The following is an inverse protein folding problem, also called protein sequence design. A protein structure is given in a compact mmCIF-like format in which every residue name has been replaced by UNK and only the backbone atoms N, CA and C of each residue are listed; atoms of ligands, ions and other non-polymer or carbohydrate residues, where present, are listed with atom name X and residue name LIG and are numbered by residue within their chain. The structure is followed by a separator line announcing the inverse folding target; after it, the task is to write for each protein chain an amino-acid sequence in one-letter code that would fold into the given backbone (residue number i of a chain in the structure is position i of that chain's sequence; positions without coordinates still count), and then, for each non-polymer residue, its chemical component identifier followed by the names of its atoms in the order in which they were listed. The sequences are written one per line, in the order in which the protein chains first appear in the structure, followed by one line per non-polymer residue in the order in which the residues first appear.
data_IF_136671355278
#
_entry.id   IF_136671355278
#
_cell.length_a   1.000
_cell.length_b   1.000
_cell.length_c   1.000
_cell.angle_alpha   90.00
_cell.angle_beta   90.00
_cell.angle_gamma   90.00
#
_symmetry.space_group_name_H-M   'P 1'
#
loop_
_entity.id
_entity.type
_entity.pdbx_description
1 polymer ?
#
# COMPACT_ATOMS: atom_id res chain seq x y z
N UNK A 1 7.65 -21.29 -69.20
CA UNK A 1 7.64 -20.16 -68.43
C UNK A 1 7.37 -20.29 -67.13
N UNK A 2 7.72 -20.25 -66.14
CA UNK A 2 7.37 -20.33 -65.15
C UNK A 2 6.54 -19.31 -64.43
N UNK A 3 5.65 -19.04 -63.44
CA UNK A 3 4.97 -17.55 -63.21
C UNK A 3 5.66 -17.57 -61.91
N UNK A 4 6.22 -15.98 -61.50
CA UNK A 4 6.91 -15.69 -60.34
C UNK A 4 5.48 -15.26 -59.18
N UNK A 5 5.63 -16.43 -58.34
CA UNK A 5 4.92 -15.60 -57.41
C UNK A 5 5.34 -14.82 -56.25
N UNK A 6 5.00 -13.39 -56.00
CA UNK A 6 5.63 -12.56 -55.12
C UNK A 6 5.06 -12.83 -54.10
N UNK A 7 5.25 -13.43 -52.68
CA UNK A 7 4.07 -13.36 -51.66
C UNK A 7 4.77 -12.30 -50.79
N UNK A 8 4.32 -11.09 -50.59
CA UNK A 8 3.90 -10.13 -49.65
C UNK A 8 4.33 -10.26 -48.25
N UNK A 9 4.89 -10.22 -47.20
CA UNK A 9 4.74 -10.34 -45.83
C UNK A 9 4.41 -9.08 -45.44
N UNK A 10 2.85 -9.05 -45.08
CA UNK A 10 3.16 -8.06 -44.32
C UNK A 10 3.60 -8.45 -42.55
N UNK A 11 4.45 -7.13 -42.24
CA UNK A 11 4.75 -7.51 -40.64
C UNK A 11 4.33 -6.08 -40.08
N UNK A 12 3.40 -7.02 -39.59
CA UNK A 12 2.60 -6.27 -38.40
C UNK A 12 3.26 -5.71 -37.40
N UNK A 13 3.85 -4.46 -37.35
CA UNK A 13 4.13 -3.86 -35.64
C UNK A 13 3.33 -4.19 -34.67
N UNK A 14 2.99 -4.61 -33.79
CA UNK A 14 2.43 -4.86 -32.68
C UNK A 14 3.47 -3.52 -32.15
N UNK A 15 2.86 -2.51 -31.79
CA UNK A 15 3.17 -1.27 -30.78
C UNK A 15 3.41 -2.19 -29.69
N UNK A 16 4.83 -1.71 -28.68
CA UNK A 16 5.13 -2.00 -27.58
C UNK A 16 4.02 -1.23 -26.75
N UNK A 17 2.74 -1.52 -26.17
CA UNK A 17 2.31 -0.98 -25.12
C UNK A 17 3.93 -1.14 -23.64
N UNK A 18 4.26 0.33 -23.60
CA UNK A 18 5.16 0.85 -22.24
C UNK A 18 4.12 0.45 -21.22
N UNK A 19 4.03 -0.44 -20.32
CA UNK A 19 3.20 -0.56 -19.54
C UNK A 19 2.90 0.60 -18.52
N UNK A 20 1.98 1.23 -17.74
CA UNK A 20 1.45 2.22 -16.73
C UNK A 20 2.01 2.02 -15.56
N UNK A 21 3.14 1.36 -15.45
CA UNK A 21 3.40 0.39 -14.67
C UNK A 21 4.17 1.74 -13.35
N UNK A 22 3.69 1.08 -12.33
CA UNK A 22 3.97 2.22 -10.89
C UNK A 22 3.17 1.66 -9.76
N UNK A 23 3.79 1.69 -8.05
CA UNK A 23 3.26 1.50 -7.49
C UNK A 23 3.64 3.35 -6.93
N UNK A 24 3.10 4.03 -6.47
CA UNK A 24 2.97 5.58 -6.39
C UNK A 24 2.81 5.56 -5.06
N UNK A 25 3.54 6.56 -3.99
CA UNK A 25 2.89 6.92 -2.93
C UNK A 25 2.15 7.92 -3.25
N UNK A 26 1.30 8.24 -2.21
CA UNK A 26 0.40 9.17 -2.52
C UNK A 26 0.80 10.82 -2.47
N UNK A 27 1.85 10.92 -1.74
CA UNK A 27 2.81 12.45 -2.45
C UNK A 27 3.24 12.52 -3.51
N UNK A 28 3.78 11.31 -4.01
CA UNK A 28 4.21 11.32 -5.66
C UNK A 28 3.23 10.54 -6.65
N UNK A 29 1.85 10.71 -6.67
CA UNK A 29 1.28 10.21 -7.64
C UNK A 29 1.32 10.85 -8.97
N UNK A 30 1.38 10.21 -10.05
CA UNK A 30 1.97 10.51 -11.62
C UNK A 30 1.12 11.36 -12.55
N UNK A 31 0.69 12.35 -11.73
CA UNK A 31 -0.47 13.16 -11.87
C UNK A 31 -0.15 13.99 -13.45
N UNK A 32 0.69 14.15 -14.12
CA UNK A 32 1.03 14.32 -15.54
C UNK A 32 0.37 12.93 -16.42
N UNK A 33 1.20 11.97 -15.80
CA UNK A 33 0.57 10.77 -17.12
C UNK A 33 -0.85 10.47 -16.59
N UNK A 34 -1.02 10.60 -15.69
CA UNK A 34 -2.65 10.28 -15.48
C UNK A 34 -3.52 11.60 -16.56
N UNK A 35 -2.98 12.12 -16.64
CA UNK A 35 -3.96 13.26 -17.10
C UNK A 35 -3.64 13.23 -18.66
N UNK A 36 -2.08 13.13 -18.92
CA UNK A 36 -2.76 12.88 -20.94
C UNK A 36 -2.84 11.40 -21.26
N UNK A 37 -2.70 10.24 -19.88
CA UNK A 37 -3.48 8.89 -20.98
C UNK A 37 -4.79 8.83 -20.53
N UNK A 38 -4.99 9.61 -19.33
CA UNK A 38 -6.54 8.70 -19.25
C UNK A 38 -7.67 10.21 -18.63
N UNK A 39 -6.97 11.62 -19.11
CA UNK A 39 -7.41 12.40 -18.64
C UNK A 39 -8.22 12.90 -17.55
N UNK A 40 -7.42 12.08 -16.39
CA UNK A 40 -7.66 12.15 -14.55
C UNK A 40 -6.93 12.99 -13.96
N UNK A 41 -7.17 13.84 -13.73
CA UNK A 41 -6.20 14.70 -13.11
C UNK A 41 -7.10 14.99 -11.54
N UNK A 42 -6.50 14.11 -10.47
CA UNK A 42 -6.86 13.62 -9.10
C UNK A 42 -6.23 15.15 -8.54
N UNK A 43 -7.21 15.55 -7.14
CA UNK A 43 -6.83 16.41 -6.51
C UNK A 43 -6.08 16.38 -5.35
N UNK A 44 -5.37 17.25 -4.40
CA UNK A 44 -5.14 16.82 -3.67
C UNK A 44 -6.31 16.18 -2.41
N UNK A 45 -7.07 16.77 -2.18
CA UNK A 45 -8.38 16.28 -1.56
C UNK A 45 -9.08 14.77 -1.87
N UNK A 46 -8.72 14.64 -2.98
CA UNK A 46 -9.20 13.07 -3.92
C UNK A 46 -8.17 12.11 -3.21
N UNK A 47 -6.89 12.49 -3.86
CA UNK A 47 -6.04 11.75 -3.32
C UNK A 47 -5.90 11.56 -1.24
N UNK A 48 -6.30 12.18 -0.74
CA UNK A 48 -6.57 12.48 0.79
C UNK A 48 -7.88 11.49 1.46
N UNK A 49 -8.36 11.46 0.49
CA UNK A 49 -9.79 10.44 0.38
C UNK A 49 -9.37 9.16 0.20
N UNK A 50 -8.91 9.03 -0.95
CA UNK A 50 -8.13 7.76 -1.58
C UNK A 50 -7.09 6.55 0.00
N UNK A 51 -6.44 8.09 0.08
CA UNK A 51 -5.56 7.59 1.66
C UNK A 51 -6.29 7.01 3.19
N UNK A 52 -7.33 7.69 2.88
CA UNK A 52 -8.13 7.61 4.26
C UNK A 52 -8.85 6.93 4.59
N UNK A 53 -9.33 6.22 3.36
CA UNK A 53 -10.05 5.40 3.12
C UNK A 53 -9.54 3.92 3.06
N UNK A 54 -8.39 3.75 2.57
CA UNK A 54 -7.21 2.52 2.21
C UNK A 54 -6.88 2.14 3.74
N UNK A 55 -6.83 0.52 4.32
CA UNK A 55 -6.38 0.02 5.48
C UNK A 55 -5.88 -1.29 4.89
N UNK A 56 -4.46 -1.28 5.87
CA UNK A 56 -3.84 -2.19 5.59
C UNK A 56 -4.19 -3.34 7.38
N UNK A 57 -4.17 -4.43 6.70
CA UNK A 57 -4.76 -5.84 7.45
C UNK A 57 -3.28 -5.90 8.20
N UNK A 58 -2.95 -6.09 9.43
CA UNK A 58 -2.24 -6.51 10.11
C UNK A 58 -1.24 -8.02 9.82
N UNK A 59 -1.98 -8.66 9.66
CA UNK A 59 -2.10 -10.13 9.20
C UNK A 59 -1.87 -10.43 7.60
N UNK A 60 -1.69 -9.04 6.77
CA UNK A 60 -1.72 -9.05 5.58
C UNK A 60 -2.63 -8.57 4.47
N UNK A 61 -2.60 -7.92 3.26
CA UNK A 61 -3.32 -7.75 3.18
C UNK A 61 -4.02 -6.23 2.93
N UNK A 62 -4.83 -5.74 2.31
CA UNK A 62 -5.27 -4.53 2.18
C UNK A 62 -6.95 -4.72 2.02
N UNK A 63 -7.55 -3.50 2.17
CA UNK A 63 -9.37 -3.01 2.38
C UNK A 63 -9.55 -1.57 2.26
N UNK A 64 -10.99 -1.38 1.91
CA UNK A 64 -11.13 0.08 2.12
C UNK A 64 -12.31 0.12 3.16
N UNK A 65 -12.25 1.17 3.55
CA UNK A 65 -14.41 1.66 4.31
C UNK A 65 -15.05 2.19 3.14
N UNK A 66 -16.10 1.67 3.03
CA UNK A 66 -17.01 1.66 2.30
C UNK A 66 -18.59 2.21 3.11
N UNK A 67 -18.09 2.67 4.29
CA UNK A 67 -19.45 3.24 5.15
C UNK A 67 -18.71 4.23 6.21
N UNK A 68 -19.82 5.30 6.42
CA UNK A 68 -19.54 6.08 7.62
C UNK A 68 -19.39 5.88 9.11
N UNK A 69 -19.98 4.29 9.15
CA UNK A 69 -19.82 3.67 10.48
C UNK A 69 -18.88 2.64 10.67
N UNK A 70 -17.85 2.38 9.51
CA UNK A 70 -16.67 1.49 10.58
C UNK A 70 -16.62 0.87 9.01
N UNK A 71 -17.51 0.02 8.03
CA UNK A 71 -17.52 -1.18 7.34
C UNK A 71 -16.71 -1.33 6.56
N UNK A 72 -15.49 -2.45 6.22
CA UNK A 72 -14.51 -2.70 5.94
C UNK A 72 -14.56 -3.74 5.16
N UNK A 73 -14.17 -3.50 3.58
CA UNK A 73 -14.53 -4.46 2.71
C UNK A 73 -12.86 -5.09 2.52
N UNK A 74 -13.00 -6.11 2.17
CA UNK A 74 -11.52 -6.78 1.54
C UNK A 74 -11.87 -8.06 0.94
N UNK A 75 -10.42 -9.13 0.72
CA UNK A 75 -10.53 -10.13 0.06
C UNK A 75 -11.00 -11.50 1.29
N UNK A 76 -11.78 -12.91 0.88
CA UNK A 76 -11.90 -13.69 1.41
C UNK A 76 -11.03 -14.30 1.74
N UNK A 77 -9.89 -14.17 0.76
CA UNK A 77 -8.41 -14.35 1.51
C UNK A 77 -7.61 -14.48 2.50
N UNK A 78 -7.55 -12.94 2.69
CA UNK A 78 -7.11 -11.82 3.46
C UNK A 78 -8.21 -12.22 5.18
N UNK A 79 -9.21 -12.65 5.00
CA UNK A 79 -10.31 -12.50 6.20
C UNK A 79 -9.86 -14.35 6.54
N UNK A 80 -9.69 -15.13 5.70
CA UNK A 80 -9.03 -16.50 5.76
C UNK A 80 -8.97 -17.07 7.40
N UNK A 81 -7.40 -16.13 7.83
CA UNK A 81 -7.18 -16.76 8.90
C UNK A 81 -7.99 -16.54 10.35
N UNK A 82 -8.86 -14.95 10.04
CA UNK A 82 -9.82 -15.15 11.49
C UNK A 82 -11.46 -16.02 11.24
N UNK A 83 -11.22 -15.90 9.92
CA UNK A 83 -12.36 -17.43 9.96
C UNK A 83 -12.34 -18.65 10.22
N UNK A 84 -10.99 -19.03 10.18
CA UNK A 84 -10.73 -20.22 10.89
C UNK A 84 -10.35 -19.89 12.12
N UNK A 85 -10.19 -18.57 12.47
CA UNK A 85 -9.40 -18.80 14.16
C UNK A 85 -10.94 -18.77 14.84
N UNK A 86 -11.96 -18.22 13.98
CA UNK A 86 -13.53 -18.14 14.72
C UNK A 86 -14.35 -19.40 14.73
N UNK A 87 -14.05 -20.47 13.77
CA UNK A 87 -14.59 -21.75 13.57
C UNK A 87 -14.48 -22.43 14.57
N UNK A 88 -15.42 -23.32 14.99
CA UNK A 88 -15.64 -24.53 16.07
C UNK A 88 -16.02 -25.63 15.23
N UNK A 89 -15.71 -27.13 15.75
CA UNK A 89 -16.20 -28.00 15.26
C UNK A 89 -17.96 -28.00 15.02
N UNK A 90 -18.65 -27.18 15.79
CA UNK A 90 -19.79 -27.21 15.57
C UNK A 90 -20.61 -26.02 14.26
N UNK A 91 -19.82 -25.18 14.22
CA UNK A 91 -19.36 -23.84 13.39
C UNK A 91 -18.22 -23.36 12.02
N UNK A 92 -18.17 -24.16 11.07
CA UNK A 92 -17.33 -23.82 10.41
C UNK A 92 -17.75 -22.51 9.14
N UNK A 93 -17.41 -21.62 9.28
CA UNK A 93 -17.81 -20.28 8.87
C UNK A 93 -16.68 -20.07 7.37
N UNK A 94 -15.14 -20.87 7.73
CA UNK A 94 -14.78 -21.02 6.01
C UNK A 94 -15.54 -21.43 4.84
N UNK A 95 -16.36 -22.87 5.46
CA UNK A 95 -16.75 -23.21 4.38
C UNK A 95 -18.65 -23.54 4.76
N UNK A 96 -19.09 -22.85 5.22
CA UNK A 96 -20.46 -22.17 5.47
C UNK A 96 -20.28 -20.57 5.40
N UNK A 97 -19.71 -20.53 5.31
CA UNK A 97 -19.60 -18.74 5.56
C UNK A 97 -20.26 -18.11 6.69
N UNK A 98 -20.18 -16.44 6.85
CA UNK A 98 -20.58 -16.16 8.06
C UNK A 98 -21.78 -14.71 7.19
N UNK A 99 -22.11 -14.48 8.36
CA UNK A 99 -23.53 -13.07 8.17
C UNK A 99 -23.70 -12.73 9.16
N UNK A 100 -23.57 -11.62 9.89
CA UNK A 100 -24.25 -11.19 10.54
C UNK A 100 -25.31 -9.54 10.52
N UNK A 101 -26.47 -9.82 10.88
CA UNK A 101 -27.72 -9.33 10.39
C UNK A 101 -27.61 -7.79 11.64
N UNK A 102 -27.33 -7.96 12.31
CA UNK A 102 -27.20 -6.81 13.30
C UNK A 102 -25.33 -6.26 13.43
N UNK A 103 -24.97 -5.46 13.51
CA UNK A 103 -23.81 -5.11 14.87
C UNK A 103 -23.24 -5.75 15.80
N UNK A 104 -24.46 -6.02 16.82
CA UNK A 104 -24.35 -6.96 17.76
C UNK A 104 -24.10 -7.96 17.40
N UNK A 105 -24.47 -8.93 15.82
CA UNK A 105 -23.91 -10.08 16.17
C UNK A 105 -22.66 -10.30 15.23
N UNK A 106 -21.93 -9.24 15.31
CA UNK A 106 -20.63 -8.88 14.24
C UNK A 106 -19.55 -9.61 15.50
N UNK A 107 -18.85 -10.66 15.08
CA UNK A 107 -18.18 -11.20 15.54
C UNK A 107 -16.66 -10.98 16.13
N UNK A 108 -16.15 -11.09 17.20
CA UNK A 108 -14.77 -9.91 17.72
C UNK A 108 -13.67 -10.60 17.41
N UNK A 109 -12.72 -10.36 16.36
CA UNK A 109 -11.55 -10.35 16.12
C UNK A 109 -10.18 -10.08 16.84
N UNK A 110 -10.00 -10.84 18.11
CA UNK A 110 -9.50 -10.47 19.23
C UNK A 110 -7.68 -10.32 18.87
N UNK A 111 -7.08 -10.33 17.75
CA UNK A 111 -5.92 -10.18 17.43
C UNK A 111 -5.83 -9.88 15.94
N UNK A 112 -6.70 -8.88 15.16
CA UNK A 112 -6.66 -8.43 14.05
C UNK A 112 -6.35 -6.88 14.13
N UNK A 113 -5.66 -6.25 13.63
CA UNK A 113 -5.81 -5.01 13.42
C UNK A 113 -5.81 -4.11 12.40
N UNK A 114 -6.36 -3.13 12.21
CA UNK A 114 -6.20 -2.41 10.82
C UNK A 114 -5.47 -0.95 11.16
N UNK A 115 -4.82 -0.80 10.30
CA UNK A 115 -3.36 0.70 10.05
C UNK A 115 -4.50 1.38 8.83
N UNK A 116 -4.38 2.39 9.32
CA UNK A 116 -4.90 3.63 8.46
C UNK A 116 -3.43 4.93 8.37
N UNK A 117 -2.82 5.40 7.53
CA UNK A 117 -1.77 6.17 6.64
C UNK A 117 -2.66 7.23 6.95
N UNK A 118 -1.98 8.09 8.22
CA UNK A 118 -2.59 9.06 9.12
C UNK A 118 -2.09 10.30 7.83
N UNK A 119 -0.71 10.24 8.31
CA UNK A 119 0.23 11.55 7.20
C UNK A 119 1.74 10.57 7.17
N UNK A 120 2.03 11.28 5.72
CA UNK A 120 3.54 11.14 5.67
C UNK A 120 4.26 12.51 5.38
N UNK A 121 5.62 12.25 5.60
CA UNK A 121 6.80 12.83 6.02
C UNK A 121 7.97 12.75 5.05
N UNK A 122 8.53 13.48 4.42
CA UNK A 122 9.93 13.38 3.91
C UNK A 122 10.87 13.75 4.83
N UNK A 123 11.57 12.60 5.58
CA UNK A 123 12.96 12.98 6.30
C UNK A 123 14.03 12.95 5.85
N UNK A 124 14.10 12.55 3.91
CA UNK A 124 15.01 12.15 3.76
C UNK A 124 16.61 12.85 4.46
N UNK A 125 16.67 13.90 4.12
CA UNK A 125 17.24 15.38 4.19
C UNK A 125 18.05 14.95 5.78
N UNK A 126 16.81 14.51 6.69
CA UNK A 126 17.34 14.44 8.54
C UNK A 126 18.28 13.25 8.69
N UNK A 127 17.73 12.06 8.22
CA UNK A 127 18.38 11.28 7.91
C UNK A 127 19.66 11.06 7.30
N UNK A 128 20.07 11.57 6.10
CA UNK A 128 21.20 11.55 5.25
C UNK A 128 22.37 12.78 6.13
N UNK A 129 21.68 13.37 6.97
CA UNK A 129 23.08 14.38 7.46
C UNK A 129 23.04 13.69 8.79
N UNK A 130 22.50 13.15 9.37
CA UNK A 130 23.20 12.14 10.53
C UNK A 130 24.04 11.38 9.80
N UNK A 131 24.73 11.06 8.43
CA UNK A 131 25.55 10.62 7.83
C UNK A 131 26.85 11.46 7.34
N UNK A 132 28.17 11.57 8.46
CA UNK A 132 29.53 12.06 8.23
C UNK A 132 30.69 11.50 7.46
N UNK A 133 30.80 12.64 6.75
CA UNK A 133 32.43 12.35 6.03
C UNK A 133 33.05 11.57 6.21
N UNK A 134 33.65 10.23 6.09
CA UNK A 134 34.45 9.43 6.75
C UNK A 134 34.21 8.76 7.83
N UNK A 135 33.00 8.61 8.21
CA UNK A 135 32.21 7.28 8.74
C UNK A 135 33.15 5.90 7.90
N UNK A 136 32.99 4.90 8.52
CA UNK A 136 32.68 3.55 8.23
C UNK A 136 31.51 3.21 8.47
N UNK A 137 30.74 2.31 7.01
CA UNK A 137 29.23 1.82 6.52
C UNK A 137 28.98 1.48 8.05
N UNK A 138 29.25 0.66 8.97
CA UNK A 138 28.84 0.55 10.06
C UNK A 138 28.52 1.77 11.06
N UNK A 139 29.40 2.59 10.95
CA UNK A 139 29.10 4.34 11.71
C UNK A 139 27.96 4.59 11.28
N UNK A 140 28.09 4.86 9.60
CA UNK A 140 27.05 5.13 8.93
C UNK A 140 25.71 4.82 8.93
N UNK A 141 25.33 3.16 9.08
CA UNK A 141 24.02 2.48 9.69
C UNK A 141 23.98 2.80 10.72
N UNK A 142 24.46 3.06 11.69
CA UNK A 142 24.25 3.20 13.26
C UNK A 142 23.81 4.47 13.25
N UNK A 143 24.44 5.65 12.87
CA UNK A 143 24.17 7.04 12.78
C UNK A 143 22.55 7.16 11.84
N UNK A 144 22.32 6.27 11.19
CA UNK A 144 20.86 5.87 10.38
C UNK A 144 19.79 6.00 11.30
N UNK A 145 20.13 4.27 12.12
CA UNK A 145 19.14 3.64 12.88
C UNK A 145 18.78 5.05 13.94
N UNK A 146 19.91 5.21 14.37
CA UNK A 146 19.41 6.26 15.61
C UNK A 146 18.96 7.49 15.16
N UNK A 147 19.02 8.85 14.28
CA UNK A 147 18.47 9.26 13.63
C UNK A 147 16.99 8.93 13.41
N UNK A 148 16.60 7.73 12.87
CA UNK A 148 15.33 6.66 12.43
C UNK A 148 14.54 7.11 13.71
N UNK A 149 15.40 6.31 14.97
CA UNK A 149 14.48 6.01 15.98
C UNK A 149 14.01 7.47 16.99
N UNK A 150 14.88 8.15 16.72
CA UNK A 150 14.45 9.91 17.07
C UNK A 150 13.34 9.96 16.32
N UNK A 151 13.49 10.23 15.40
CA UNK A 151 11.86 10.52 14.47
C UNK A 151 11.25 10.15 14.82
N UNK A 152 10.98 8.58 14.91
CA UNK A 152 10.11 7.65 15.15
C UNK A 152 9.29 8.31 16.59
N UNK A 153 10.30 8.66 17.65
CA UNK A 153 9.67 9.01 18.92
C UNK A 153 9.59 10.35 18.83
N UNK A 154 9.82 11.15 18.23
CA UNK A 154 9.23 12.72 18.20
C UNK A 154 7.78 12.63 17.77
N UNK A 155 7.44 11.83 16.66
CA UNK A 155 6.07 11.27 15.83
C UNK A 155 5.40 10.92 16.74
N UNK A 156 5.75 10.14 17.79
CA UNK A 156 5.02 9.32 18.40
C UNK A 156 4.65 10.36 19.58
N UNK A 157 5.63 10.85 20.26
CA UNK A 157 5.03 12.27 20.77
C UNK A 157 4.59 13.35 20.57
N UNK A 158 4.75 13.59 19.24
CA UNK A 158 3.66 14.37 18.67
C UNK A 158 1.79 14.01 18.85
N UNK A 159 2.38 12.96 18.26
CA UNK A 159 0.87 12.88 17.35
C UNK A 159 -0.20 12.09 18.25
N UNK A 160 0.95 11.07 18.98
CA UNK A 160 0.11 9.79 19.90
C UNK A 160 -0.32 8.65 18.79
N UNK A 161 0.32 8.44 17.65
CA UNK A 161 0.37 7.32 16.80
C UNK A 161 1.49 6.79 16.43
N UNK A 162 1.71 5.54 16.06
CA UNK A 162 2.81 4.35 15.52
C UNK A 162 3.36 5.17 14.13
N UNK A 163 4.45 5.57 14.16
CA UNK A 163 5.36 5.84 13.27
C UNK A 163 6.09 5.09 13.01
N UNK A 164 6.71 4.82 11.71
CA UNK A 164 7.13 4.29 10.85
C UNK A 164 8.48 4.69 9.80
N UNK A 165 9.54 4.94 9.83
CA UNK A 165 10.54 5.23 8.53
C UNK A 165 10.89 4.04 7.68
N UNK A 166 10.00 4.22 7.12
CA UNK A 166 10.46 3.35 5.72
C UNK A 166 11.35 3.71 4.41
N UNK A 167 12.13 3.02 4.35
CA UNK A 167 13.48 3.71 2.71
C UNK A 167 12.71 3.35 2.19
N UNK A 168 12.44 4.08 1.25
CA UNK A 168 11.91 3.87 -0.52
C UNK A 168 13.64 4.03 -1.61
N UNK A 169 13.76 3.55 -2.69
CA UNK A 169 14.72 3.40 -3.65
C UNK A 169 15.95 3.09 -3.33
N UNK A 170 15.51 2.23 -2.40
CA UNK A 170 17.18 1.48 -2.08
C UNK A 170 17.57 2.15 -0.75
N UNK A 171 16.85 3.11 -0.81
CA UNK A 171 17.74 4.23 0.32
C UNK A 171 18.07 5.77 -0.10
N UNK A 172 17.91 6.02 -1.65
CA UNK A 172 17.87 7.13 -2.27
C UNK A 172 17.83 6.77 -3.63
#
# INVERSE_FOLDING_TARGET
MLPVVIMVYAVFFVGASIPDEGMWTFDNAPLKQLKERYGFAPTQEWLDLVRLSSVRFNDGGSGSFVSSTGLVLTNHHVALGQLQKLSTPEKDYVKDGFYAKTQAEELKCTDLELNVLMSMENVTERVQTAVKKGMTDKAALEARKTEIAKIEKESLEATGMRSDVVALYQGG
#
